data_IF_172347237801
#
_entry.id   IF_172347237801
#
_cell.length_a   1.000
_cell.length_b   1.000
_cell.length_c   1.000
_cell.angle_alpha   90.00
_cell.angle_beta   90.00
_cell.angle_gamma   90.00
#
_symmetry.space_group_name_H-M   'P 1'
#
loop_
_entity.id
_entity.type
_entity.pdbx_description
1 polymer ?
#
# COMPACT_ATOMS: atom_id res chain seq x y z
N UNK A 1 46.99 29.85 28.17
CA UNK A 1 45.50 30.12 27.83
C UNK A 1 45.62 30.39 26.28
N UNK A 2 44.62 29.99 25.85
CA UNK A 2 44.40 30.63 24.20
C UNK A 2 44.01 31.79 24.04
N UNK A 3 44.82 32.85 22.98
CA UNK A 3 43.92 34.01 23.19
C UNK A 3 42.50 34.25 22.27
N UNK A 4 41.76 35.24 22.39
CA UNK A 4 40.53 35.07 21.85
C UNK A 4 40.99 35.13 20.22
N UNK A 5 41.72 35.44 19.63
CA UNK A 5 42.18 35.72 18.21
C UNK A 5 42.35 33.87 17.88
N UNK A 6 42.77 33.70 18.47
CA UNK A 6 42.84 32.11 17.96
C UNK A 6 41.25 31.40 18.38
N UNK A 7 40.55 31.65 19.39
CA UNK A 7 39.01 30.80 19.62
C UNK A 7 38.23 31.37 17.91
N UNK A 8 39.03 32.42 17.84
CA UNK A 8 38.18 33.32 16.60
C UNK A 8 38.37 32.55 15.24
N UNK A 9 39.47 32.58 14.83
CA UNK A 9 40.07 32.35 13.53
C UNK A 9 39.43 30.88 13.22
N UNK A 10 39.39 29.81 13.32
CA UNK A 10 38.45 28.78 12.95
C UNK A 10 37.05 28.95 13.60
N UNK A 11 36.35 29.47 13.05
CA UNK A 11 34.84 28.71 13.26
C UNK A 11 34.62 27.20 13.49
N UNK A 12 33.39 27.04 14.53
CA UNK A 12 32.94 25.66 14.80
C UNK A 12 32.03 25.47 13.26
N UNK A 13 33.05 24.66 12.63
CA UNK A 13 32.02 23.72 11.80
C UNK A 13 31.34 22.34 12.15
N UNK A 14 29.81 22.88 11.18
CA UNK A 14 28.97 21.75 12.04
C UNK A 14 29.16 20.75 11.32
N UNK A 15 29.26 19.44 12.06
CA UNK A 15 29.45 17.67 11.53
C UNK A 15 28.77 17.62 10.53
N UNK A 16 28.88 17.39 9.95
CA UNK A 16 27.99 16.75 8.33
C UNK A 16 27.42 15.79 8.68
N UNK A 17 26.17 15.49 8.86
CA UNK A 17 25.40 14.14 9.32
C UNK A 17 25.56 13.24 8.10
N UNK A 18 26.36 12.18 8.72
CA UNK A 18 26.29 11.19 7.88
C UNK A 18 25.21 9.95 7.40
N UNK A 19 24.95 10.02 5.90
CA UNK A 19 23.86 9.76 5.67
C UNK A 19 23.64 7.90 6.14
N UNK A 20 23.12 7.84 6.98
CA UNK A 20 22.73 5.92 7.16
C UNK A 20 22.07 5.07 6.11
N UNK A 21 21.71 5.53 4.69
CA UNK A 21 21.40 4.47 3.86
C UNK A 21 21.76 5.44 2.65
N UNK A 22 23.23 5.60 2.15
CA UNK A 22 24.30 5.75 1.18
C UNK A 22 23.76 5.06 -0.25
N UNK A 23 23.10 3.97 -0.10
CA UNK A 23 22.89 2.83 -1.19
C UNK A 23 21.51 3.50 -2.14
N UNK A 24 20.60 3.95 -1.46
CA UNK A 24 19.32 4.59 -1.44
C UNK A 24 19.35 5.78 -2.79
N UNK A 25 20.22 6.63 -2.63
CA UNK A 25 20.40 7.87 -3.21
C UNK A 25 19.54 8.92 -2.85
N UNK A 26 19.25 9.27 -1.54
CA UNK A 26 17.99 10.22 -1.34
C UNK A 26 17.01 9.61 -1.34
N UNK A 27 16.54 8.50 -1.92
CA UNK A 27 14.63 7.75 -1.73
C UNK A 27 14.52 6.99 -0.59
N UNK A 28 13.26 7.61 0.04
CA UNK A 28 13.35 6.46 1.23
C UNK A 28 13.19 4.88 0.84
N UNK A 29 12.82 4.40 -0.03
CA UNK A 29 12.82 3.29 -0.71
C UNK A 29 12.98 3.17 -2.04
N UNK A 30 13.31 1.52 -2.16
CA UNK A 30 13.96 1.43 -3.55
C UNK A 30 13.92 -0.47 -3.88
N UNK A 31 13.70 -0.28 -5.26
CA UNK A 31 13.56 -1.74 -5.88
C UNK A 31 14.56 -2.54 -6.03
N UNK A 32 14.71 -3.55 -6.06
CA UNK A 32 15.77 -4.24 -6.34
C UNK A 32 16.09 -5.91 -6.66
N UNK A 33 16.49 -6.80 -6.92
CA UNK A 33 16.65 -8.06 -7.24
C UNK A 33 17.60 -8.77 -6.69
N UNK A 34 17.24 -10.02 -5.70
CA UNK A 34 17.85 -10.72 -4.77
C UNK A 34 18.58 -11.41 -5.47
N UNK A 35 19.90 -11.48 -5.41
CA UNK A 35 21.07 -12.43 -6.00
C UNK A 35 21.32 -13.61 -5.28
N UNK A 36 20.98 -13.59 -3.49
CA UNK A 36 21.23 -14.67 -2.97
C UNK A 36 20.43 -14.34 -1.77
N UNK A 37 20.43 -15.23 -1.21
CA UNK A 37 19.81 -15.33 0.33
C UNK A 37 20.35 -16.66 1.82
N UNK A 38 20.51 -15.71 2.55
CA UNK A 38 21.01 -16.76 3.74
C UNK A 38 21.20 -16.48 4.90
N UNK A 39 21.72 -17.60 6.30
CA UNK A 39 21.68 -16.66 7.41
C UNK A 39 23.17 -16.52 8.05
N UNK A 40 22.78 -15.64 8.52
CA UNK A 40 24.06 -14.62 9.49
C UNK A 40 23.87 -14.65 11.00
N UNK A 41 24.90 -14.88 11.52
CA UNK A 41 25.03 -14.81 13.28
C UNK A 41 25.26 -13.50 13.78
N UNK A 42 24.54 -13.17 14.26
CA UNK A 42 23.93 -11.84 15.48
C UNK A 42 25.16 -11.65 15.74
N UNK A 43 25.55 -10.36 16.39
CA UNK A 43 27.23 -10.26 17.35
C UNK A 43 26.82 -10.33 18.94
N UNK A 44 25.34 -10.64 18.95
CA UNK A 44 24.94 -11.06 20.13
C UNK A 44 25.47 -11.91 21.12
N UNK A 45 25.82 -13.05 21.77
CA UNK A 45 26.09 -13.92 22.00
C UNK A 45 24.45 -14.69 22.42
N UNK A 46 23.86 -15.97 21.85
CA UNK A 46 22.95 -17.31 22.00
C UNK A 46 22.11 -15.93 21.45
N UNK A 47 21.58 -15.75 20.67
CA UNK A 47 20.70 -14.94 19.71
C UNK A 47 20.42 -15.58 18.24
N UNK A 48 19.05 -15.66 17.79
CA UNK A 48 18.59 -16.78 16.85
C UNK A 48 19.35 -16.16 15.66
N UNK A 49 19.71 -16.74 14.47
CA UNK A 49 20.38 -16.95 13.27
C UNK A 49 19.20 -15.58 12.47
N UNK A 50 19.69 -14.91 12.11
CA UNK A 50 19.22 -13.71 10.92
C UNK A 50 18.95 -13.90 9.65
N UNK A 51 18.17 -14.45 9.05
CA UNK A 51 17.61 -14.43 7.69
C UNK A 51 17.93 -12.85 6.79
N UNK A 52 18.70 -12.87 6.22
CA UNK A 52 19.95 -12.13 5.19
C UNK A 52 19.57 -12.26 3.33
N UNK A 53 19.35 -11.33 3.04
CA UNK A 53 19.71 -11.34 1.16
C UNK A 53 20.77 -10.05 0.94
N UNK A 54 21.08 -10.98 -0.32
CA UNK A 54 22.16 -9.54 -1.24
C UNK A 54 21.03 -9.52 -2.67
N UNK A 55 20.88 -8.13 -2.48
CA UNK A 55 20.08 -7.23 -3.22
C UNK A 55 20.76 -6.39 -3.98
N UNK A 56 20.57 -6.81 -5.32
CA UNK A 56 21.12 -5.67 -6.76
C UNK A 56 19.89 -4.45 -6.39
N UNK A 57 20.28 -3.30 -6.25
CA UNK A 57 19.27 -2.34 -6.60
C UNK A 57 19.49 -2.20 -7.73
N UNK A 58 18.17 -1.10 -8.09
CA UNK A 58 18.15 -0.35 -9.33
C UNK A 58 19.19 0.61 -10.02
N UNK A 59 19.67 0.62 -9.21
CA UNK A 59 21.27 1.61 -8.90
C UNK A 59 22.12 0.70 -9.86
N UNK A 60 22.30 -0.43 -9.36
CA UNK A 60 23.34 -1.20 -10.34
C UNK A 60 24.04 -1.54 -8.42
N UNK A 61 23.67 -0.91 -7.16
CA UNK A 61 24.82 -1.44 -6.56
C UNK A 61 23.89 -2.47 -5.75
N UNK A 62 25.19 -3.40 -5.24
CA UNK A 62 24.62 -4.55 -4.26
C UNK A 62 24.74 -3.88 -3.14
N UNK A 63 23.67 -4.47 -2.48
CA UNK A 63 23.73 -4.41 -0.54
C UNK A 63 23.18 -5.57 -0.24
N UNK A 64 23.75 -5.43 1.02
CA UNK A 64 23.27 -6.50 2.21
C UNK A 64 21.85 -6.15 2.89
N UNK A 65 20.72 -6.66 2.70
CA UNK A 65 19.67 -6.53 3.46
C UNK A 65 19.11 -7.74 4.44
N UNK A 66 18.80 -7.26 5.45
CA UNK A 66 18.05 -7.69 6.96
C UNK A 66 16.48 -8.16 6.44
N UNK A 67 16.04 -9.84 5.91
CA UNK A 67 15.01 -10.27 6.03
C UNK A 67 14.46 -9.84 7.47
N UNK A 68 13.17 -9.26 7.99
CA UNK A 68 12.48 -9.19 8.28
C UNK A 68 11.00 -10.29 8.88
N UNK A 69 11.00 -11.18 10.00
CA UNK A 69 10.06 -12.16 10.53
C UNK A 69 10.28 -13.49 9.81
N UNK A 70 9.33 -14.16 10.56
CA UNK A 70 9.67 -15.80 10.33
C UNK A 70 8.60 -16.02 8.82
N UNK A 71 9.05 -17.08 7.85
CA UNK A 71 8.93 -17.80 7.02
C UNK A 71 8.60 -16.87 6.03
N UNK A 72 9.71 -17.05 5.33
CA UNK A 72 9.77 -15.58 3.83
C UNK A 72 9.74 -16.72 2.75
N UNK A 73 9.56 -16.32 1.73
CA UNK A 73 9.72 -17.39 0.36
C UNK A 73 10.50 -16.70 -0.46
N UNK A 74 11.43 -15.85 0.01
CA UNK A 74 12.43 -15.39 -1.01
C UNK A 74 13.90 -16.13 -2.02
N UNK A 75 13.45 -16.60 -3.13
CA UNK A 75 14.63 -16.78 -3.85
C UNK A 75 15.49 -16.06 -4.55
N UNK A 76 16.34 -16.57 -5.17
CA UNK A 76 17.49 -16.23 -5.85
C UNK A 76 16.32 -14.90 -7.17
N UNK A 77 16.89 -14.14 -7.30
CA UNK A 77 16.00 -13.24 -8.59
C UNK A 77 14.28 -12.67 -8.46
N UNK A 78 14.02 -13.23 -7.08
CA UNK A 78 12.75 -12.29 -6.70
C UNK A 78 12.94 -10.68 -6.36
N UNK A 79 12.15 -10.47 -6.92
CA UNK A 79 11.97 -8.81 -7.09
C UNK A 79 11.30 -8.03 -5.06
N UNK A 80 12.62 -7.34 -5.17
CA UNK A 80 12.36 -6.48 -3.44
C UNK A 80 12.42 -4.91 -3.50
N UNK A 81 11.51 -4.28 -2.14
CA UNK A 81 11.81 -3.13 -2.00
C UNK A 81 12.45 -3.20 -0.85
N UNK A 82 13.64 -2.40 -0.78
CA UNK A 82 14.38 -2.24 -0.08
C UNK A 82 14.13 -0.63 0.55
N UNK A 83 14.64 -0.61 2.09
CA UNK A 83 14.62 0.80 2.97
C UNK A 83 15.72 0.78 3.80
N UNK A 84 16.14 2.31 4.05
CA UNK A 84 17.09 2.36 4.69
C UNK A 84 16.42 1.83 6.58
N UNK A 85 18.32 1.38 6.90
CA UNK A 85 17.78 1.50 8.18
C UNK A 85 17.72 -0.21 8.61
N UNK A 86 18.64 -0.68 9.16
CA UNK A 86 19.06 -2.40 9.66
C UNK A 86 19.08 -2.42 11.16
N UNK A 87 18.93 -4.16 11.61
CA UNK A 87 19.15 -4.54 12.96
C UNK A 87 20.64 -3.90 13.37
N UNK A 88 20.68 -3.64 14.46
CA UNK A 88 22.00 -3.23 14.95
C UNK A 88 22.83 -4.24 15.72
N UNK A 89 22.12 -5.42 15.93
CA UNK A 89 22.78 -6.59 16.06
C UNK A 89 23.80 -7.53 14.34
N UNK A 90 23.45 -6.79 13.68
CA UNK A 90 24.02 -7.15 12.58
C UNK A 90 24.65 -6.28 11.90
N UNK A 91 26.65 -6.61 11.79
CA UNK A 91 27.43 -6.30 10.95
C UNK A 91 27.90 -5.75 9.93
N UNK A 92 27.85 -4.55 9.47
CA UNK A 92 27.63 -4.27 7.92
C UNK A 92 25.97 -4.37 6.98
N UNK A 93 24.49 -4.72 8.02
CA UNK A 93 23.69 -4.99 7.30
C UNK A 93 22.77 -3.29 7.83
N UNK A 94 22.82 -2.56 6.89
CA UNK A 94 22.66 -0.81 7.20
C UNK A 94 21.46 -1.02 6.39
N UNK A 95 20.26 -2.12 5.93
CA UNK A 95 19.14 -2.26 4.53
C UNK A 95 18.24 -2.93 5.29
N UNK A 96 16.95 -2.79 5.52
CA UNK A 96 15.52 -3.86 5.59
C UNK A 96 15.02 -3.99 4.36
N UNK A 97 14.51 -5.17 3.95
CA UNK A 97 13.80 -5.29 3.01
C UNK A 97 12.34 -5.49 3.63
N UNK A 98 11.56 -4.06 2.80
CA UNK A 98 10.04 -4.01 2.99
C UNK A 98 8.93 -5.38 3.07
N UNK A 99 8.60 -5.84 3.84
CA UNK A 99 7.38 -7.27 3.55
C UNK A 99 6.22 -6.48 2.96
N UNK A 100 5.62 -8.03 2.60
CA UNK A 100 4.01 -7.42 2.09
C UNK A 100 4.11 -6.94 1.04
N UNK A 101 5.06 -6.59 0.51
CA UNK A 101 5.68 -5.52 -0.75
C UNK A 101 6.44 -6.80 -2.15
N UNK A 102 6.03 -6.33 -3.08
CA UNK A 102 6.42 -7.50 -4.47
C UNK A 102 6.58 -8.88 -4.00
N UNK A 103 8.00 -9.94 -4.06
CA UNK A 103 7.84 -11.15 -3.69
C UNK A 103 8.04 -11.50 -2.24
N UNK A 104 7.87 -10.61 -1.36
CA UNK A 104 7.82 -10.93 0.16
C UNK A 104 6.43 -10.99 0.25
N UNK A 105 6.76 -12.46 0.00
CA UNK A 105 4.85 -12.95 0.36
C UNK A 105 4.84 -12.88 2.47
N UNK A 106 3.97 -12.05 2.78
CA UNK A 106 3.30 -11.86 3.93
C UNK A 106 2.40 -11.52 4.30
N UNK A 107 1.31 -11.65 3.07
CA UNK A 107 0.00 -11.71 3.16
C UNK A 107 -0.61 -12.83 3.21
N UNK A 108 -1.12 -12.85 4.36
CA UNK A 108 -2.04 -14.24 4.35
C UNK A 108 -2.31 -14.38 3.01
N UNK A 109 -3.14 -13.49 2.76
CA UNK A 109 -4.28 -13.71 1.52
C UNK A 109 -3.24 -13.00 -0.17
N UNK A 110 -2.54 -13.78 -0.96
CA UNK A 110 -2.24 -13.55 -1.65
C UNK A 110 -3.21 -13.13 -3.34
N UNK A 111 -4.33 -12.29 -2.82
CA UNK A 111 -5.13 -11.93 -3.56
C UNK A 111 -4.89 -10.17 -3.34
N UNK A 112 -4.68 -9.81 -4.79
CA UNK A 112 -4.79 -8.88 -5.71
C UNK A 112 -5.77 -7.83 -5.04
N UNK A 113 -6.81 -7.76 -4.73
CA UNK A 113 -8.13 -6.94 -4.27
C UNK A 113 -7.50 -6.72 -2.39
N UNK A 114 -7.17 -7.66 -1.80
CA UNK A 114 -6.97 -7.64 -0.65
C UNK A 114 -5.76 -6.52 -0.25
N UNK A 115 -5.03 -6.74 -1.32
CA UNK A 115 -3.65 -6.29 -1.32
C UNK A 115 -4.34 -4.33 -1.72
N UNK A 116 -4.74 -4.12 -2.54
CA UNK A 116 -5.95 -2.68 -2.98
C UNK A 116 -6.44 -2.25 -1.81
N UNK A 117 -7.10 -2.84 -1.08
CA UNK A 117 -8.17 -2.82 0.04
C UNK A 117 -7.05 -2.19 0.98
N UNK A 118 -5.85 -3.12 1.42
CA UNK A 118 -4.97 -2.58 2.20
C UNK A 118 -4.20 -1.29 2.35
N UNK A 119 -3.56 -1.37 0.74
CA UNK A 119 -3.02 0.25 0.27
C UNK A 119 -4.16 1.11 0.48
N UNK A 120 -5.68 1.15 0.43
CA UNK A 120 -6.71 2.05 0.28
C UNK A 120 -6.74 2.38 1.87
N UNK A 121 -7.05 1.50 2.97
CA UNK A 121 -7.01 1.83 4.45
C UNK A 121 -6.02 2.59 4.65
N UNK A 122 -4.87 2.17 4.49
CA UNK A 122 -3.33 2.63 4.78
C UNK A 122 -3.36 4.50 5.06
N UNK A 123 -2.70 4.97 6.38
CA UNK A 123 -3.11 6.43 6.22
C UNK A 123 -1.79 6.92 6.89
N UNK A 124 -1.25 7.72 6.62
CA UNK A 124 0.07 8.02 6.65
C UNK A 124 1.17 7.25 6.49
N UNK A 125 1.43 6.07 6.02
CA UNK A 125 2.49 5.03 5.87
C UNK A 125 2.40 3.80 6.78
N UNK A 126 1.50 3.89 7.48
CA UNK A 126 0.96 2.90 8.48
C UNK A 126 0.42 1.51 8.25
N UNK A 127 1.76 0.66 7.27
CA UNK A 127 1.11 -0.24 6.80
C UNK A 127 0.82 -1.25 7.41
N UNK A 128 1.34 -1.91 8.75
CA UNK A 128 1.06 -2.88 9.60
C UNK A 128 -0.39 -3.16 10.52
N UNK A 129 -0.30 -1.30 11.03
CA UNK A 129 -2.10 -0.96 11.33
C UNK A 129 -3.34 -1.37 10.24
N UNK A 130 -2.80 -1.00 9.04
CA UNK A 130 -4.00 -1.19 7.51
C UNK A 130 -4.06 -3.01 7.53
N UNK A 131 -2.93 -3.45 7.95
CA UNK A 131 -3.07 -5.04 7.69
C UNK A 131 -3.74 -5.35 8.77
N UNK A 132 -3.49 -5.14 9.76
CA UNK A 132 -4.09 -5.60 11.03
C UNK A 132 -6.15 -5.41 11.06
N UNK A 133 -6.16 -4.16 10.14
CA UNK A 133 -7.55 -3.78 10.37
C UNK A 133 -8.54 -4.98 9.56
N UNK A 134 -7.53 -4.59 8.09
CA UNK A 134 -8.18 -5.47 7.17
C UNK A 134 -8.52 -6.84 6.87
N UNK A 135 -7.38 -7.36 7.97
CA UNK A 135 -7.49 -9.09 8.50
C UNK A 135 -8.28 -9.50 9.51
N UNK A 136 -8.49 -8.47 10.40
CA UNK A 136 -9.65 -8.63 11.19
C UNK A 136 -10.82 -8.30 10.75
N UNK A 137 -10.74 -7.68 10.10
CA UNK A 137 -12.54 -7.17 9.45
C UNK A 137 -12.70 -8.23 8.51
N UNK A 138 -11.47 -9.45 7.79
CA UNK A 138 -12.01 -10.32 6.48
C UNK A 138 -12.54 -11.72 7.70
N UNK A 139 -11.59 -11.81 8.45
CA UNK A 139 -12.16 -13.03 9.95
C UNK A 139 -13.37 -12.55 10.83
N UNK A 140 -13.73 -11.53 10.68
CA UNK A 140 -15.11 -11.16 11.25
C UNK A 140 -16.15 -11.45 10.24
N UNK A 141 -15.63 -11.26 9.01
CA UNK A 141 -16.79 -11.52 7.23
C UNK A 141 -16.99 -12.91 7.37
N UNK A 142 -15.62 -13.67 7.76
CA UNK A 142 -16.18 -15.24 7.89
C UNK A 142 -16.78 -16.00 8.57
N UNK A 143 -16.93 -15.46 9.89
CA UNK A 143 -17.29 -15.93 10.75
C UNK A 143 -18.77 -15.69 10.89
N UNK A 144 -19.46 -14.46 10.00
CA UNK A 144 -20.74 -14.05 9.80
C UNK A 144 -21.49 -14.72 8.26
N UNK A 145 -20.54 -15.34 7.49
CA UNK A 145 -20.93 -15.92 6.40
C UNK A 145 -21.03 -17.39 6.03
N UNK A 146 -20.11 -17.99 6.76
CA UNK A 146 -19.42 -19.22 6.63
C UNK A 146 -18.74 -19.56 5.37
N UNK A 147 -18.61 -18.89 4.35
CA UNK A 147 -17.54 -18.38 3.05
C UNK A 147 -16.53 -17.74 3.13
N UNK A 148 -16.03 -17.84 2.42
CA UNK A 148 -14.29 -17.81 1.87
C UNK A 148 -14.65 -15.98 1.71
N UNK A 149 -13.84 -15.14 2.66
CA UNK A 149 -13.97 -14.22 2.98
C UNK A 149 -13.77 -12.88 1.55
N UNK A 150 -13.14 -13.80 1.08
CA UNK A 150 -12.16 -13.06 -0.44
C UNK A 150 -13.46 -13.10 -1.32
N UNK A 151 -14.29 -14.49 -1.46
CA UNK A 151 -15.37 -14.44 -2.20
C UNK A 151 -16.37 -12.95 -2.04
N UNK A 152 -16.73 -12.91 -0.82
CA UNK A 152 -17.40 -12.03 -0.56
C UNK A 152 -17.40 -10.50 -1.07
N UNK A 153 -15.77 -10.08 -0.33
CA UNK A 153 -15.40 -9.15 -0.60
C UNK A 153 -14.98 -8.97 -2.42
N UNK A 154 -14.93 -10.10 -3.25
CA UNK A 154 -14.93 -9.56 -4.98
C UNK A 154 -16.07 -9.35 -5.03
N UNK A 155 -17.66 -10.32 -4.12
CA UNK A 155 -18.96 -9.58 -4.98
C UNK A 155 -19.11 -8.47 -4.27
N UNK A 156 -18.65 -7.84 -3.16
CA UNK A 156 -18.91 -6.51 -3.00
C UNK A 156 -18.56 -5.27 -3.95
N UNK A 157 -17.26 -5.65 -4.12
CA UNK A 157 -16.33 -5.33 -5.29
C UNK A 157 -17.47 -5.06 -6.57
N UNK A 158 -17.84 -6.17 -7.02
CA UNK A 158 -18.28 -6.15 -8.43
C UNK A 158 -19.60 -5.09 -8.12
N UNK A 159 -20.40 -5.24 -7.29
CA UNK A 159 -21.74 -4.76 -6.96
C UNK A 159 -21.21 -3.05 -6.91
N UNK A 160 -20.20 -2.36 -6.50
CA UNK A 160 -20.11 -1.37 -6.34
C UNK A 160 -19.62 -0.56 -7.52
N UNK A 161 -18.16 -1.03 -8.32
CA UNK A 161 -17.75 -0.85 -9.44
C UNK A 161 -18.96 -0.66 -10.60
N UNK A 162 -18.74 0.92 -10.66
CA UNK A 162 -19.18 1.76 -12.17
C UNK A 162 -18.66 1.38 -13.34
N UNK A 163 -19.29 0.95 -14.59
CA UNK A 163 -19.48 0.41 -15.61
C UNK A 163 -19.42 2.18 -16.43
N UNK A 164 -20.14 3.30 -16.47
CA UNK A 164 -20.19 4.55 -16.71
C UNK A 164 -19.85 5.58 -15.56
N UNK A 165 -18.84 7.03 -16.12
CA UNK A 165 -18.34 7.43 -15.07
C UNK A 165 -19.37 9.07 -16.06
N UNK A 166 -19.42 9.90 -15.32
CA UNK A 166 -19.53 11.36 -16.00
C UNK A 166 -18.39 11.97 -15.75
N UNK A 167 -18.08 12.68 -17.29
CA UNK A 167 -16.68 13.63 -17.02
C UNK A 167 -17.58 15.02 -17.69
N UNK A 168 -16.92 16.01 -16.63
CA UNK A 168 -17.12 17.54 -17.08
C UNK A 168 -16.17 18.02 -18.43
N UNK A 169 -16.94 18.08 -19.40
CA UNK A 169 -16.06 18.69 -20.84
C UNK A 169 -16.29 19.67 -21.41
N UNK A 170 -15.88 20.59 -21.64
CA UNK A 170 -16.17 21.94 -22.30
C UNK A 170 -16.24 22.22 -23.20
N UNK A 171 -17.26 22.45 -24.35
CA UNK A 171 -17.19 22.52 -25.42
C UNK A 171 -18.35 23.72 -26.16
N UNK A 172 -17.47 24.73 -26.84
CA UNK A 172 -18.55 25.91 -26.89
C UNK A 172 -18.72 27.43 -26.29
N UNK A 173 -18.01 27.07 -25.30
CA UNK A 173 -17.83 27.66 -23.89
C UNK A 173 -18.30 27.36 -22.77
N UNK A 174 -19.30 26.30 -22.93
CA UNK A 174 -20.71 25.76 -21.66
C UNK A 174 -19.69 24.53 -21.51
N UNK A 175 -19.81 24.12 -20.03
CA UNK A 175 -19.56 22.99 -19.38
C UNK A 175 -20.48 21.98 -19.54
N UNK A 176 -20.53 20.64 -20.11
CA UNK A 176 -21.29 19.41 -20.24
C UNK A 176 -20.83 18.16 -19.46
N UNK A 177 -21.59 17.63 -18.62
CA UNK A 177 -21.42 16.44 -18.25
C UNK A 177 -21.78 15.35 -19.05
N UNK A 178 -20.46 14.91 -19.75
CA UNK A 178 -20.24 13.94 -20.54
C UNK A 178 -20.53 12.37 -20.11
N UNK A 179 -20.72 11.16 -20.54
CA UNK A 179 -21.11 10.47 -19.91
C UNK A 179 -19.75 9.66 -21.17
N UNK A 180 -18.99 8.76 -20.30
CA UNK A 180 -17.87 8.28 -20.58
C UNK A 180 -17.81 6.86 -20.08
N UNK A 181 -17.46 5.55 -20.37
CA UNK A 181 -17.45 4.04 -20.28
C UNK A 181 -15.95 3.90 -19.50
N UNK A 182 -16.13 3.40 -17.99
CA UNK A 182 -14.89 2.92 -17.06
C UNK A 182 -14.03 1.71 -17.45
N UNK A 183 -13.07 1.94 -17.49
CA UNK A 183 -12.12 0.72 -18.03
C UNK A 183 -11.68 -0.15 -16.43
N UNK A 184 -12.02 -1.36 -16.90
CA UNK A 184 -12.17 -2.05 -15.63
C UNK A 184 -11.48 -2.12 -14.66
N UNK A 185 -9.79 -1.85 -14.79
CA UNK A 185 -9.04 -1.43 -13.97
C UNK A 185 -9.45 -0.19 -13.14
N UNK A 186 -9.80 0.51 -13.62
CA UNK A 186 -10.43 2.28 -12.82
C UNK A 186 -11.48 1.96 -12.37
N UNK A 187 -12.38 1.10 -12.51
CA UNK A 187 -14.07 0.78 -12.03
C UNK A 187 -13.50 0.18 -10.60
N UNK A 188 -12.75 -0.87 -10.78
CA UNK A 188 -12.35 -1.73 -9.21
C UNK A 188 -11.54 -0.57 -8.69
N UNK A 189 -10.89 0.90 -9.25
CA UNK A 189 -10.26 1.44 -8.31
C UNK A 189 -11.19 2.18 -7.70
N UNK A 190 -12.19 2.64 -8.16
CA UNK A 190 -12.87 3.85 -8.19
C UNK A 190 -13.82 2.80 -6.61
N UNK A 191 -14.41 1.82 -7.29
CA UNK A 191 -15.05 1.12 -5.87
C UNK A 191 -14.22 0.83 -4.68
N UNK A 192 -13.42 0.57 -4.71
CA UNK A 192 -12.55 0.38 -3.56
C UNK A 192 -12.59 1.94 -2.69
N UNK A 193 -12.38 2.76 -3.66
CA UNK A 193 -11.70 4.16 -3.10
C UNK A 193 -13.22 4.26 -2.57
N UNK A 194 -14.53 4.38 -3.02
CA UNK A 194 -15.77 4.50 -1.93
C UNK A 194 -16.52 3.73 -1.11
N UNK A 195 -15.96 2.44 -0.85
CA UNK A 195 -16.00 1.05 -0.03
C UNK A 195 -15.32 2.21 1.14
N UNK A 196 -13.98 2.27 1.36
CA UNK A 196 -12.68 3.03 2.53
C UNK A 196 -13.93 3.82 2.66
N UNK A 197 -13.91 4.76 1.68
CA UNK A 197 -14.64 6.53 2.32
C UNK A 197 -15.68 6.49 2.80
N UNK A 198 -16.96 5.39 2.48
CA UNK A 198 -18.38 5.17 2.90
C UNK A 198 -18.22 4.70 4.24
N UNK A 199 -16.82 3.89 4.36
CA UNK A 199 -16.94 2.84 6.02
C UNK A 199 -15.79 3.93 7.15
N UNK A 200 -15.34 5.02 6.18
CA UNK A 200 -14.70 5.74 7.61
C UNK A 200 -16.10 6.69 7.94
N UNK A 201 -17.31 6.98 6.75
CA UNK A 201 -17.73 8.09 6.94
C UNK A 201 -19.43 7.21 8.28
N UNK A 202 -18.84 5.89 8.45
CA UNK A 202 -19.92 4.97 9.25
C UNK A 202 -19.89 5.10 11.31
N UNK A 203 -20.93 4.79 11.47
CA UNK A 203 -20.83 5.25 12.95
C UNK A 203 -20.14 4.60 14.08
N UNK A 204 -20.24 3.21 13.43
CA UNK A 204 -19.37 1.97 14.31
C UNK A 204 -18.41 2.66 14.84
N UNK A 205 -17.85 1.54 15.96
CA UNK A 205 -16.71 1.47 16.84
C UNK A 205 -15.18 1.89 16.47
N UNK A 206 -15.15 1.07 16.14
CA UNK A 206 -13.69 0.52 14.98
C UNK A 206 -13.73 0.65 13.89
N UNK A 207 -12.52 0.50 12.84
CA UNK A 207 -12.46 0.45 11.47
C UNK A 207 -12.34 -0.45 10.76
N UNK A 208 -12.45 -1.93 11.58
CA UNK A 208 -12.86 -2.90 11.22
C UNK A 208 -13.91 -3.26 11.24
N UNK A 209 -14.77 -3.15 11.95
CA UNK A 209 -16.48 -3.06 12.05
C UNK A 209 -17.07 -2.45 11.10
N UNK A 210 -16.74 -1.23 10.68
CA UNK A 210 -17.07 -0.18 9.87
C UNK A 210 -16.64 -0.63 8.69
N UNK A 211 -15.77 -1.72 8.34
CA UNK A 211 -15.12 -2.53 7.21
C UNK A 211 -16.16 -3.74 6.86
N UNK A 212 -16.52 -4.21 7.55
CA UNK A 212 -17.49 -5.45 7.63
C UNK A 212 -18.31 -5.01 7.24
N UNK A 213 -19.33 -4.36 8.64
CA UNK A 213 -20.91 -3.51 7.83
C UNK A 213 -20.87 -2.88 6.65
N UNK A 214 -19.80 -2.67 5.90
CA UNK A 214 -20.15 -1.43 4.24
C UNK A 214 -19.93 -2.88 3.75
N UNK A 215 -18.86 -3.86 3.23
CA UNK A 215 -18.93 -5.07 3.04
C UNK A 215 -19.99 -6.16 2.42
N UNK A 216 -20.40 -5.99 4.05
CA UNK A 216 -21.47 -7.35 4.13
C UNK A 216 -23.12 -5.71 3.16
N UNK A 217 -23.40 -5.10 3.63
CA UNK A 217 -24.16 -4.29 2.82
C UNK A 217 -23.80 -4.28 1.47
N UNK A 218 -22.57 -3.95 1.26
CA UNK A 218 -22.51 -3.94 -0.53
C UNK A 218 -22.39 -5.38 -1.25
N UNK A 219 -22.15 -6.38 -0.62
CA UNK A 219 -22.19 -7.95 -1.15
C UNK A 219 -23.16 -8.28 -1.51
N UNK A 220 -24.17 -7.99 -0.56
CA UNK A 220 -26.02 -7.53 -0.63
C UNK A 220 -26.64 -6.67 -1.50
N UNK A 221 -25.80 -6.31 -2.65
CA UNK A 221 -26.20 -4.62 -3.20
C UNK A 221 -26.96 -3.50 -2.28
N UNK A 222 -26.75 -3.59 -0.99
CA UNK A 222 -26.93 -2.49 -1.01
C UNK A 222 -25.78 -1.51 0.05
N UNK A 223 -26.28 -0.52 0.49
CA UNK A 223 -25.08 0.25 1.36
C UNK A 223 -24.84 1.59 0.59
N UNK A 224 -24.17 2.81 1.17
CA UNK A 224 -23.82 3.81 0.83
C UNK A 224 -23.16 3.98 -0.70
N UNK A 225 -22.02 2.60 -0.42
CA UNK A 225 -21.24 2.48 -1.73
C UNK A 225 -22.29 2.30 -3.01
N UNK A 226 -22.88 1.34 -2.77
CA UNK A 226 -23.73 0.62 -3.80
C UNK A 226 -24.88 1.84 -4.28
N UNK A 227 -25.58 2.61 -3.52
CA UNK A 227 -25.82 3.75 -3.79
C UNK A 227 -25.21 5.02 -4.67
N UNK A 228 -23.98 5.24 -4.52
CA UNK A 228 -22.96 5.40 -5.12
C UNK A 228 -22.95 5.80 -6.45
N UNK A 229 -22.81 4.30 -6.55
CA UNK A 229 -22.68 3.95 -8.06
C UNK A 229 -23.98 4.01 -9.31
N UNK A 230 -25.07 3.82 -8.27
CA UNK A 230 -26.30 4.06 -9.06
C UNK A 230 -26.83 5.65 -8.98
N UNK A 231 -26.27 6.50 -8.27
CA UNK A 231 -26.21 7.60 -8.61
C UNK A 231 -25.74 8.24 -9.54
N UNK A 232 -23.91 7.59 -9.99
CA UNK A 232 -23.77 7.68 -11.07
C UNK A 232 -24.39 7.53 -12.59
N UNK A 233 -25.24 6.13 -12.07
CA UNK A 233 -25.18 5.24 -13.26
C UNK A 233 -26.54 6.52 -13.80
N UNK A 234 -27.53 6.85 -12.93
CA UNK A 234 -28.79 7.83 -13.52
C UNK A 234 -28.33 8.57 -13.85
N UNK A 235 -27.13 9.84 -13.54
CA UNK A 235 -26.51 11.02 -13.83
C UNK A 235 -26.19 10.83 -15.39
N UNK A 236 -25.48 9.44 -15.92
CA UNK A 236 -25.04 9.45 -16.58
C UNK A 236 -25.52 8.86 -17.78
N UNK A 237 -26.73 8.27 -17.91
CA UNK A 237 -28.25 7.75 -18.03
C UNK A 237 -29.46 9.46 -18.83
N UNK A 238 -28.94 10.16 -17.77
CA UNK A 238 -29.57 11.11 -17.96
C UNK A 238 -29.05 12.57 -18.52
N UNK A 239 -27.80 12.03 -19.01
CA UNK A 239 -27.10 12.84 -20.59
C UNK A 239 -26.43 11.98 -21.43
N UNK A 240 -27.32 11.03 -21.74
CA UNK A 240 -26.66 9.83 -22.81
C UNK A 240 -26.54 10.86 -23.80
N UNK A 241 -27.52 12.07 -24.06
CA UNK A 241 -27.71 13.10 -25.16
C UNK A 241 -26.21 13.21 -25.43
N UNK A 242 -25.31 13.42 -24.41
CA UNK A 242 -24.02 14.27 -24.74
C UNK A 242 -23.11 13.63 -24.90
N UNK A 243 -23.16 11.83 -25.40
CA UNK A 243 -21.91 11.20 -25.68
C UNK A 243 -20.96 11.18 -26.65
N UNK A 244 -21.51 12.05 -27.52
CA UNK A 244 -20.77 12.43 -28.48
C UNK A 244 -19.87 13.48 -28.53
N UNK A 245 -20.18 14.28 -27.59
CA UNK A 245 -18.97 14.75 -27.48
C UNK A 245 -17.51 14.39 -26.40
N UNK A 246 -17.41 12.87 -26.09
CA UNK A 246 -16.32 12.27 -25.87
C UNK A 246 -15.30 12.08 -27.09
N UNK A 247 -15.07 12.04 -27.93
CA UNK A 247 -14.38 12.63 -28.89
C UNK A 247 -13.33 14.05 -28.94
#
# INVERSE_FOLDING_TARGET
>A
MPTIQQLVRKGRETPKKKNKAPALKANPQRRGVCTRVWTITPRKPNSALRKVARVRLTTGVEVTCYIPGEGHNLQEHSIVLVHGGGPKDLGGVRYTIVRGTLDTAGAVYQNPLVTQLINRVLLSGKKTVAEHIVYDALEQISQKTANDPAITLKRAVENVRPLLEVKSRRVGGASYQVPVEVKPQRGTTLAMRWLVNFSRARRENSMSERLVAEIMDASNGAGAAVKRREDMHKMAEANKAFAHYRW
#
